data_IF_611802633477
#
_entry.id   IF_611802633477
#
_cell.length_a   1.000
_cell.length_b   1.000
_cell.length_c   1.000
_cell.angle_alpha   90.00
_cell.angle_beta   90.00
_cell.angle_gamma   90.00
#
_symmetry.space_group_name_H-M   'P 1'
#
loop_
_entity.id
_entity.type
_entity.pdbx_description
1 polymer ?
#
# COMPACT_ATOMS: atom_id res chain seq x y z
N UNK A 1 -9.72 10.63 -13.35
CA UNK A 1 -9.17 9.29 -13.51
C UNK A 1 -10.73 8.47 -12.91
N UNK A 2 -11.23 7.35 -14.25
CA UNK A 2 -11.98 6.98 -13.75
C UNK A 2 -11.83 5.99 -13.06
N UNK A 3 -13.02 5.46 -12.31
CA UNK A 3 -12.85 4.01 -10.81
C UNK A 3 -13.11 3.06 -11.44
N UNK A 4 -12.73 1.81 -11.19
CA UNK A 4 -13.15 0.65 -11.77
C UNK A 4 -13.91 0.30 -10.73
N UNK A 5 -13.88 -0.21 -9.40
CA UNK A 5 -14.46 -0.71 -8.08
C UNK A 5 -14.06 0.16 -6.77
N UNK A 6 -14.72 -0.10 -6.11
CA UNK A 6 -14.31 -0.12 -4.48
C UNK A 6 -14.67 -1.42 -3.91
N UNK A 7 -13.74 -1.84 -3.15
CA UNK A 7 -13.41 -3.21 -2.07
C UNK A 7 -12.98 -3.21 -0.94
N UNK A 8 -12.12 -4.13 -0.73
CA UNK A 8 -11.39 -4.30 0.54
C UNK A 8 -10.14 -4.76 0.23
N UNK A 9 -9.59 -4.08 0.59
CA UNK A 9 -7.55 -4.60 1.02
C UNK A 9 -7.42 -5.72 1.43
N UNK A 10 -7.33 -6.94 0.38
CA UNK A 10 -6.86 -8.31 1.02
C UNK A 10 -5.10 -8.47 1.01
N UNK A 11 -4.66 -8.74 2.38
CA UNK A 11 -3.05 -8.82 2.49
C UNK A 11 -2.62 -9.96 1.97
N UNK A 12 -3.04 -11.14 2.38
CA UNK A 12 -3.00 -12.69 2.15
C UNK A 12 -3.68 -13.45 2.69
N UNK A 13 -3.84 -14.30 1.87
CA UNK A 13 -4.48 -15.85 2.18
C UNK A 13 -3.81 -17.11 2.79
N UNK A 14 -4.02 -17.84 3.57
CA UNK A 14 -3.46 -18.55 4.48
C UNK A 14 -4.04 -20.03 4.04
N UNK A 15 -3.86 -21.02 2.85
CA UNK A 15 -4.57 -22.03 2.65
C UNK A 15 -2.87 -23.24 3.04
N UNK A 16 -3.66 -24.59 3.71
CA UNK A 16 -2.80 -25.70 4.03
C UNK A 16 -1.81 -25.25 5.03
N UNK A 17 -2.13 -23.96 5.89
CA UNK A 17 -1.34 -23.39 6.76
C UNK A 17 0.48 -22.70 5.13
N UNK A 18 0.14 -22.67 4.56
CA UNK A 18 1.25 -22.02 3.41
C UNK A 18 0.28 -20.17 3.00
N UNK A 19 0.75 -19.32 3.56
CA UNK A 19 0.69 -17.97 2.77
C UNK A 19 1.14 -18.18 1.88
N UNK A 20 -0.22 -17.28 0.97
CA UNK A 20 0.31 -16.90 -0.16
C UNK A 20 -0.14 -15.54 -0.44
N UNK A 21 1.06 -14.68 -0.65
CA UNK A 21 1.08 -12.90 -0.03
C UNK A 21 0.75 -12.31 -1.51
N UNK A 22 -0.02 -11.39 -1.94
CA UNK A 22 -0.31 -10.55 -3.14
C UNK A 22 0.56 -9.40 -2.89
N UNK A 23 0.81 -8.55 -3.69
CA UNK A 23 1.54 -7.39 -3.60
C UNK A 23 0.24 -6.20 -3.36
N UNK A 24 0.71 -5.36 -2.47
CA UNK A 24 -1.03 -4.49 -2.25
C UNK A 24 -0.44 -3.08 -3.30
N UNK A 25 0.35 -3.18 -4.13
CA UNK A 25 0.51 -2.21 -5.33
C UNK A 25 -0.42 -2.94 -6.66
N UNK A 26 -1.05 -4.12 -6.86
CA UNK A 26 -1.61 -5.23 -7.61
C UNK A 26 -3.20 -5.26 -7.80
N UNK A 27 -3.58 -5.00 -8.70
CA UNK A 27 -4.84 -5.25 -8.91
C UNK A 27 -5.56 -6.30 -7.57
N UNK A 28 -5.01 -7.34 -7.56
CA UNK A 28 -5.36 -9.04 -6.54
C UNK A 28 -5.54 -8.37 -5.21
N UNK A 29 -4.87 -7.47 -4.32
CA UNK A 29 -4.95 -6.82 -3.34
C UNK A 29 -6.38 -6.46 -3.03
N UNK A 30 -7.15 -5.79 -4.24
CA UNK A 30 -8.53 -5.20 -3.90
C UNK A 30 -9.84 -5.39 -4.53
N UNK A 31 -10.22 -6.29 -3.83
CA UNK A 31 -11.54 -7.28 -3.82
C UNK A 31 -12.83 -6.89 -3.59
N UNK A 32 -13.78 -6.68 -4.36
CA UNK A 32 -14.77 -5.76 -4.82
C UNK A 32 -15.81 -6.59 -3.27
N UNK A 33 -15.94 -7.26 -3.18
CA UNK A 33 -16.45 -8.02 -1.97
C UNK A 33 -15.24 -8.95 -0.75
N UNK A 34 -15.91 -8.55 0.52
CA UNK A 34 -15.46 -9.20 1.99
C UNK A 34 -16.00 -10.57 1.63
N UNK A 35 -14.97 -11.67 2.20
CA UNK A 35 -15.58 -13.04 2.57
C UNK A 35 -14.00 -13.28 3.46
N UNK A 36 -14.46 -13.74 4.39
CA UNK A 36 -13.37 -14.73 5.47
C UNK A 36 -12.85 -15.70 4.85
N UNK A 37 -13.59 -16.49 3.87
CA UNK A 37 -12.91 -17.14 3.20
C UNK A 37 -13.13 -16.81 1.36
N UNK A 38 -12.37 -16.50 0.80
CA UNK A 38 -12.38 -15.80 -0.71
C UNK A 38 -11.79 -17.10 -1.87
N UNK A 39 -11.74 -18.06 -1.28
CA UNK A 39 -10.79 -19.12 -2.10
C UNK A 39 -11.73 -20.59 -1.36
N UNK A 40 -11.35 -21.57 -3.13
CA UNK A 40 -11.74 -22.54 -3.11
C UNK A 40 -10.47 -23.91 -3.40
N UNK A 41 -10.62 -24.97 -2.98
CA UNK A 41 -9.54 -25.86 -2.60
C UNK A 41 -10.24 -27.25 -3.49
N UNK A 42 -9.49 -27.31 -4.40
CA UNK A 42 -9.85 -28.96 -5.02
C UNK A 42 -8.59 -29.74 -4.90
N UNK A 43 -9.15 -31.03 -5.11
CA UNK A 43 -8.01 -32.35 -4.64
C UNK A 43 -8.30 -32.80 -5.87
N UNK A 44 -7.15 -34.33 -5.97
CA UNK A 44 -6.78 -34.51 -7.60
C UNK A 44 -8.03 -35.29 -7.75
N UNK A 45 -9.27 -35.90 -6.81
CA UNK A 45 -10.67 -36.89 -6.94
C UNK A 45 -11.50 -35.75 -7.54
N UNK A 46 -10.99 -34.62 -8.39
CA UNK A 46 -11.81 -33.68 -9.03
C UNK A 46 -12.92 -33.06 -7.98
N UNK A 47 -13.30 -33.05 -6.61
CA UNK A 47 -13.46 -32.61 -5.47
C UNK A 47 -13.31 -31.78 -4.85
N UNK A 48 -14.32 -30.55 -5.24
CA UNK A 48 -13.80 -29.04 -4.38
C UNK A 48 -14.44 -28.75 -2.87
N UNK A 49 -13.87 -28.71 -2.18
CA UNK A 49 -14.23 -28.29 -0.79
C UNK A 49 -13.63 -26.51 -0.87
N UNK A 50 -15.39 -26.16 -0.53
CA UNK A 50 -15.75 -24.91 0.39
C UNK A 50 -15.47 -24.69 1.34
N UNK A 51 -14.63 -23.88 2.52
CA UNK A 51 -14.94 -23.65 3.58
C UNK A 51 -14.49 -25.04 4.69
N UNK A 52 -13.82 -26.02 4.14
CA UNK A 52 -13.87 -26.97 4.69
C UNK A 52 -12.59 -27.35 5.32
N UNK A 53 -11.98 -26.59 5.51
CA UNK A 53 -10.66 -26.43 6.55
C UNK A 53 -10.24 -25.64 6.89
N UNK A 54 -9.29 -25.79 8.38
CA UNK A 54 -9.08 -24.34 8.95
C UNK A 54 -8.47 -23.39 8.30
N UNK A 55 -8.80 -22.72 6.99
CA UNK A 55 -8.10 -21.95 6.31
C UNK A 55 -8.36 -20.51 6.58
N UNK A 56 -7.60 -19.46 6.72
CA UNK A 56 -7.54 -18.43 7.11
C UNK A 56 -7.22 -17.11 5.49
N UNK A 57 -7.85 -15.93 6.15
CA UNK A 57 -7.39 -14.51 5.25
C UNK A 57 -7.15 -13.54 5.96
N UNK A 58 -6.40 -12.63 5.70
CA UNK A 58 -5.68 -11.53 6.53
C UNK A 58 -6.06 -10.35 5.31
N UNK A 59 -6.76 -9.63 6.09
CA UNK A 59 -7.36 -8.65 5.68
C UNK A 59 -6.34 -6.90 6.31
N UNK A 60 -6.36 -6.14 5.90
CA UNK A 60 -6.01 -4.69 6.51
C UNK A 60 -6.71 -4.31 7.22
N UNK A 61 -6.34 -3.70 8.67
CA UNK A 61 -7.12 -3.66 9.33
C UNK A 61 -7.07 -1.59 9.42
N UNK A 62 -8.24 -1.34 9.97
CA UNK A 62 -8.26 0.11 9.62
C UNK A 62 -8.04 0.41 11.15
N UNK A 63 -7.71 1.72 11.52
CA UNK A 63 -7.55 2.58 13.02
C UNK A 63 -9.06 2.00 14.81
N UNK A 64 -9.52 1.56 13.93
CA UNK A 64 -10.47 1.32 14.88
C UNK A 64 -9.90 0.41 16.10
N UNK A 65 -10.52 0.69 17.13
CA UNK A 65 -10.19 0.23 18.72
C UNK A 65 -10.34 -1.68 18.50
N UNK A 66 -9.27 -2.18 19.22
CA UNK A 66 -9.48 -3.52 19.05
C UNK A 66 -10.70 -4.01 20.11
N UNK A 67 -11.47 -4.91 19.15
CA UNK A 67 -12.92 -5.54 19.94
C UNK A 67 -12.48 -6.85 20.62
N UNK A 68 -12.82 -6.90 21.72
CA UNK A 68 -12.40 -7.51 23.42
C UNK A 68 -12.91 -8.68 22.69
N UNK A 69 -13.55 -9.35 21.93
CA UNK A 69 -14.03 -10.66 21.61
C UNK A 69 -13.85 -10.62 20.06
N UNK A 70 -13.43 -12.01 19.11
CA UNK A 70 -14.04 -12.06 17.78
C UNK A 70 -14.79 -11.51 17.15
N UNK A 71 -14.60 -10.57 16.32
CA UNK A 71 -16.38 -10.39 15.51
C UNK A 71 -16.62 -11.72 14.54
N UNK A 72 -18.09 -11.77 15.14
CA UNK A 72 -18.74 -13.24 14.36
C UNK A 72 -19.10 -11.92 12.59
N UNK A 73 -19.44 -13.23 11.91
CA UNK A 73 -19.89 -13.14 10.63
C UNK A 73 -20.98 -12.10 10.62
N UNK A 74 -21.82 -12.27 11.61
CA UNK A 74 -23.04 -11.44 11.80
C UNK A 74 -23.06 -9.60 12.26
N UNK A 75 -21.74 -9.34 12.44
CA UNK A 75 -21.47 -8.37 12.59
C UNK A 75 -21.00 -7.47 11.19
N UNK A 76 -20.33 -8.08 10.43
CA UNK A 76 -19.40 -8.40 9.29
C UNK A 76 -18.19 -7.52 9.88
N UNK A 77 -16.82 -8.26 9.24
CA UNK A 77 -15.47 -7.55 9.69
C UNK A 77 -15.14 -6.42 8.68
N UNK A 78 -16.10 -6.01 7.93
CA UNK A 78 -16.26 -4.93 6.82
C UNK A 78 -16.28 -3.32 7.50
N UNK A 79 -16.46 -3.48 9.07
CA UNK A 79 -16.43 -2.06 9.41
C UNK A 79 -14.55 -1.81 9.81
N UNK A 80 -14.07 -3.23 9.74
CA UNK A 80 -12.49 -3.52 10.47
C UNK A 80 -11.77 -3.09 9.17
N UNK A 81 -12.00 -3.56 8.13
CA UNK A 81 -11.26 -3.60 6.91
C UNK A 81 -11.26 -2.73 6.03
N UNK A 82 -9.95 -2.18 5.70
CA UNK A 82 -9.98 -1.50 4.76
C UNK A 82 -10.49 -0.89 3.37
N UNK A 83 -11.06 0.13 3.13
CA UNK A 83 -11.78 0.27 2.11
C UNK A 83 -10.91 0.05 1.17
N UNK A 84 -10.83 0.10 0.29
CA UNK A 84 -9.31 -0.07 -1.16
C UNK A 84 -10.26 0.73 -2.79
N UNK A 85 -9.31 1.44 -3.45
CA UNK A 85 -10.50 2.14 -4.36
C UNK A 85 -9.08 1.38 -5.76
N UNK A 86 -9.70 0.81 -6.60
CA UNK A 86 -9.11 0.47 -7.82
C UNK A 86 -9.22 1.33 -8.66
N UNK A 87 -7.92 1.51 -9.37
CA UNK A 87 -7.94 2.65 -10.52
C UNK A 87 -7.25 1.98 -11.59
N UNK A 88 -7.23 2.32 -12.76
CA UNK A 88 -6.44 2.01 -14.13
C UNK A 88 -4.88 2.22 -13.72
N UNK A 89 -4.21 1.39 -13.89
CA UNK A 89 -2.49 1.27 -13.52
C UNK A 89 -2.29 2.65 -14.77
N UNK A 90 -2.04 3.61 -14.32
CA UNK A 90 -0.79 4.59 -15.09
C UNK A 90 0.46 4.07 -14.84
N UNK A 91 1.01 3.66 -16.03
CA UNK A 91 2.86 3.40 -16.14
C UNK A 91 3.09 4.46 -15.01
N UNK A 92 3.50 3.66 -13.99
CA UNK A 92 4.34 4.45 -12.99
C UNK A 92 6.06 4.62 -13.92
N UNK A 93 6.49 5.97 -13.87
CA UNK A 93 8.19 6.26 -14.56
C UNK A 93 8.79 5.44 -13.13
N UNK A 94 9.67 4.62 -13.62
CA UNK A 94 10.54 4.33 -12.22
C UNK A 94 11.12 5.91 -12.01
N UNK A 95 10.90 6.38 -11.10
CA UNK A 95 11.47 7.56 -10.12
C UNK A 95 12.27 6.59 -9.07
N UNK A 96 13.25 6.74 -9.40
CA UNK A 96 14.44 6.30 -8.56
C UNK A 96 13.95 6.50 -7.09
N UNK A 97 13.96 6.17 -6.16
CA UNK A 97 13.50 6.68 -4.41
C UNK A 97 14.69 7.56 -4.01
N UNK A 98 14.67 9.22 -4.68
CA UNK A 98 14.73 9.88 -3.41
C UNK A 98 14.05 10.26 -2.70
N UNK A 99 13.77 10.31 -1.48
CA UNK A 99 13.10 10.68 -0.72
C UNK A 99 12.56 12.19 -0.81
N UNK A 100 12.10 12.98 -0.87
CA UNK A 100 11.77 14.40 -0.67
C UNK A 100 11.08 14.46 0.63
N UNK A 101 11.64 13.70 1.69
CA UNK A 101 11.02 13.65 3.43
C UNK A 101 12.12 15.08 3.86
N UNK A 102 11.54 16.28 3.16
CA UNK A 102 12.36 17.31 4.42
C UNK A 102 12.94 18.57 3.40
N UNK A 103 12.05 19.45 3.05
CA UNK A 103 12.46 21.10 3.04
C UNK A 103 11.06 20.93 2.29
N UNK A 104 10.22 21.85 3.38
CA UNK A 104 9.24 23.19 2.90
C UNK A 104 9.68 23.93 2.37
N UNK A 105 9.47 24.66 1.01
CA UNK A 105 9.76 25.96 1.18
C UNK A 105 9.65 27.15 2.05
N UNK A 106 10.40 27.79 2.29
CA UNK A 106 9.82 28.71 3.48
C UNK A 106 9.71 30.01 2.11
N UNK A 107 8.39 30.31 1.90
CA UNK A 107 7.80 31.46 1.81
C UNK A 107 8.05 32.55 2.25
N UNK A 108 10.08 33.06 2.64
CA UNK A 108 10.12 34.04 3.10
C UNK A 108 10.25 35.24 1.75
N UNK A 109 9.43 35.66 1.11
CA UNK A 109 9.47 36.91 0.57
C UNK A 109 10.89 37.98 1.73
N UNK A 110 11.68 38.19 0.77
CA UNK A 110 12.52 39.29 0.78
C UNK A 110 13.18 39.87 -0.70
N UNK A 111 12.66 40.92 -0.82
CA UNK A 111 13.08 41.71 -2.06
C UNK A 111 14.35 42.65 -1.21
N UNK A 112 15.54 42.86 -2.42
CA UNK A 112 16.49 43.31 -1.92
C UNK A 112 17.62 43.40 -3.40
N UNK A 113 17.24 43.90 -3.78
CA UNK A 113 18.50 45.09 -4.76
C UNK A 113 20.09 44.79 -4.05
N UNK A 114 21.19 44.04 -5.50
CA UNK A 114 22.59 43.94 -5.02
C UNK A 114 23.19 43.57 -5.74
N UNK A 115 24.46 44.28 -6.39
CA UNK A 115 25.10 44.09 -7.19
C UNK A 115 26.19 42.97 -7.08
N UNK A 116 26.80 42.00 -8.24
CA UNK A 116 27.83 41.47 -7.51
C UNK A 116 29.36 41.93 -8.13
N UNK A 117 29.72 42.56 -6.58
CA UNK A 117 31.92 43.11 -7.04
C UNK A 117 32.50 42.31 -6.01
N UNK A 118 33.06 41.64 -6.83
CA UNK A 118 34.57 41.07 -6.19
C UNK A 118 35.26 40.24 -6.29
N UNK A 119 35.53 39.77 -7.54
CA UNK A 119 36.53 38.73 -7.73
C UNK A 119 37.63 38.72 -6.99
N UNK A 120 38.33 38.71 -6.21
CA UNK A 120 39.63 38.99 -5.72
C UNK A 120 40.00 37.66 -4.88
N UNK A 121 41.03 36.71 -5.43
CA UNK A 121 41.94 35.87 -4.33
C UNK A 121 42.26 34.81 -4.44
N UNK A 122 42.48 34.03 -5.53
CA UNK A 122 42.80 32.71 -6.36
C UNK A 122 44.35 32.84 -5.12
N UNK A 123 44.84 31.89 -4.46
CA UNK A 123 46.07 31.59 -4.58
C UNK A 123 46.14 30.04 -5.18
N UNK A 124 47.49 29.96 -6.35
CA UNK A 124 47.23 28.64 -7.09
C UNK A 124 48.18 28.06 -5.81
N UNK A 125 47.90 26.98 -5.25
CA UNK A 125 48.65 26.08 -4.39
C UNK A 125 49.80 25.10 -5.66
N UNK A 126 50.96 25.77 -6.19
CA UNK A 126 52.12 24.88 -5.84
C UNK A 126 52.42 23.84 -5.09
N UNK A 127 53.22 22.98 -5.46
CA UNK A 127 54.24 21.99 -4.20
C UNK A 127 53.12 21.07 -3.13
N UNK A 128 53.73 19.65 -3.16
CA UNK A 128 54.90 18.93 -3.21
C UNK A 128 54.80 17.35 -3.68
#
# INVERSE_FOLDING_TARGET
MSQLWVGYSLLFVEGQEKAHNQDLGFAGSCLPRFSTMPFIYCNIDEVCHYAGRNDKSYWLSTTAPIPMMPVGQAQGPTSAAVPCVRRPRRPLPCTARTSPSRSAPWAGAASGSGTPSSWKGMPTADLK
#
